data_IF_450849933147
#
_entry.id   IF_450849933147
#
_cell.length_a   1.000
_cell.length_b   1.000
_cell.length_c   1.000
_cell.angle_alpha   90.00
_cell.angle_beta   90.00
_cell.angle_gamma   90.00
#
_symmetry.space_group_name_H-M   'P 1'
#
loop_
_entity.id
_entity.type
_entity.pdbx_description
1 polymer ?
#
# COMPACT_ATOMS: atom_id res chain seq x y z
N UNK A 1 -77.00 -21.62 -54.76
CA UNK A 1 -75.69 -21.43 -55.75
C UNK A 1 -74.46 -22.45 -55.41
N UNK A 2 -74.57 -23.49 -55.70
CA UNK A 2 -73.68 -23.95 -56.68
C UNK A 2 -72.10 -24.01 -56.43
N UNK A 3 -71.54 -24.71 -56.24
CA UNK A 3 -70.66 -25.99 -57.24
C UNK A 3 -70.56 -27.14 -56.32
N UNK A 4 -70.76 -28.72 -56.25
CA UNK A 4 -69.96 -29.62 -56.82
C UNK A 4 -68.46 -29.64 -56.33
N UNK A 5 -68.08 -30.91 -55.83
CA UNK A 5 -67.72 -31.86 -56.49
C UNK A 5 -68.02 -33.53 -55.33
N UNK A 6 -68.58 -34.34 -56.16
CA UNK A 6 -68.48 -35.57 -55.65
C UNK A 6 -66.40 -36.02 -55.61
N UNK A 7 -66.78 -37.24 -55.12
CA UNK A 7 -66.06 -38.70 -55.14
C UNK A 7 -65.91 -39.25 -53.95
N UNK A 8 -66.07 -40.66 -53.93
CA UNK A 8 -66.44 -41.94 -52.78
C UNK A 8 -64.70 -42.20 -52.21
N UNK A 9 -65.11 -42.84 -50.90
CA UNK A 9 -64.06 -42.99 -50.28
C UNK A 9 -64.47 -44.62 -50.23
N UNK A 10 -63.06 -45.49 -50.65
CA UNK A 10 -62.75 -46.72 -50.90
C UNK A 10 -62.46 -47.42 -49.54
N UNK A 11 -63.35 -48.26 -49.09
CA UNK A 11 -62.73 -49.45 -48.30
C UNK A 11 -61.65 -49.66 -47.48
N UNK A 12 -61.93 -50.10 -46.15
CA UNK A 12 -61.42 -51.15 -45.28
C UNK A 12 -60.13 -50.91 -44.19
N UNK A 13 -60.06 -51.02 -43.27
CA UNK A 13 -59.42 -51.74 -42.34
C UNK A 13 -58.11 -51.68 -42.02
N UNK A 14 -57.16 -51.00 -40.90
CA UNK A 14 -56.19 -51.59 -40.59
C UNK A 14 -56.33 -50.74 -38.84
N UNK A 15 -56.33 -52.32 -37.96
CA UNK A 15 -55.12 -52.38 -36.83
C UNK A 15 -55.20 -51.84 -35.48
N UNK A 16 -56.16 -52.37 -34.45
CA UNK A 16 -55.67 -52.32 -33.56
C UNK A 16 -54.41 -51.67 -32.47
N UNK A 17 -54.98 -50.43 -31.61
CA UNK A 17 -54.40 -49.74 -30.91
C UNK A 17 -53.89 -50.54 -29.49
N UNK A 18 -52.20 -50.76 -29.63
CA UNK A 18 -52.01 -51.23 -28.58
C UNK A 18 -51.36 -49.67 -27.55
N UNK A 19 -51.75 -49.79 -26.71
CA UNK A 19 -50.73 -48.80 -25.50
C UNK A 19 -49.89 -49.30 -24.93
N UNK A 20 -48.92 -47.95 -25.39
CA UNK A 20 -47.71 -48.82 -24.47
C UNK A 20 -47.88 -47.59 -23.29
N UNK A 21 -47.65 -48.35 -22.04
CA UNK A 21 -47.43 -47.42 -21.05
C UNK A 21 -46.19 -47.31 -20.64
N UNK A 22 -44.95 -45.99 -20.50
CA UNK A 22 -43.79 -45.72 -19.95
C UNK A 22 -43.74 -45.55 -18.58
N UNK A 23 -43.09 -46.14 -18.63
CA UNK A 23 -42.83 -46.36 -16.87
C UNK A 23 -41.33 -45.21 -16.93
N UNK A 24 -41.15 -43.79 -16.34
CA UNK A 24 -40.14 -43.83 -15.73
C UNK A 24 -39.41 -43.92 -15.12
N UNK A 25 -38.19 -44.64 -15.39
CA UNK A 25 -37.59 -44.99 -13.78
C UNK A 25 -36.86 -44.09 -13.95
N UNK A 26 -36.30 -43.55 -11.92
CA UNK A 26 -35.35 -42.32 -12.19
C UNK A 26 -33.47 -43.09 -12.32
N UNK A 27 -33.05 -43.00 -13.26
CA UNK A 27 -31.67 -43.28 -13.43
C UNK A 27 -30.78 -42.67 -11.86
N UNK A 28 -30.04 -43.83 -11.28
CA UNK A 28 -29.15 -42.88 -9.94
C UNK A 28 -28.58 -42.11 -10.27
N UNK A 29 -28.08 -41.44 -9.90
CA UNK A 29 -27.42 -40.35 -10.33
C UNK A 29 -26.11 -40.34 -9.15
N UNK A 30 -24.94 -41.11 -10.22
CA UNK A 30 -23.74 -41.40 -9.49
C UNK A 30 -22.95 -40.21 -9.50
N UNK A 31 -23.24 -39.74 -8.04
CA UNK A 31 -22.05 -38.49 -8.10
C UNK A 31 -20.78 -39.24 -8.10
N UNK A 32 -19.93 -39.12 -8.98
CA UNK A 32 -18.64 -39.60 -9.05
C UNK A 32 -17.64 -38.56 -8.43
N UNK A 33 -17.18 -39.02 -7.29
CA UNK A 33 -15.85 -38.24 -6.80
C UNK A 33 -14.55 -38.05 -8.13
N UNK A 34 -14.41 -37.08 -8.69
CA UNK A 34 -13.18 -36.77 -9.70
C UNK A 34 -12.22 -35.86 -8.35
N UNK A 35 -11.02 -37.11 -8.26
CA UNK A 35 -10.01 -36.34 -7.64
C UNK A 35 -9.58 -35.36 -8.69
N UNK A 36 -8.96 -33.75 -8.07
CA UNK A 36 -8.25 -32.86 -8.50
C UNK A 36 -6.77 -33.28 -8.69
N UNK A 37 -6.35 -33.27 -10.14
CA UNK A 37 -4.86 -33.88 -10.58
C UNK A 37 -4.17 -32.75 -10.44
N UNK A 38 -2.96 -32.92 -10.16
CA UNK A 38 -2.13 -31.64 -10.30
C UNK A 38 -2.20 -31.01 -11.59
N UNK A 39 -2.16 -31.61 -12.44
CA UNK A 39 -2.49 -31.08 -13.89
C UNK A 39 -4.21 -29.57 -13.60
N UNK A 40 -5.08 -30.23 -13.55
CA UNK A 40 -6.24 -29.35 -13.04
C UNK A 40 -6.02 -28.53 -11.75
N UNK A 41 -4.86 -28.53 -10.72
CA UNK A 41 -4.92 -27.72 -9.84
C UNK A 41 -3.25 -26.38 -10.24
N UNK A 42 -2.80 -27.05 -11.82
CA UNK A 42 -1.43 -26.12 -12.81
C UNK A 42 -2.38 -25.03 -13.51
N UNK A 43 -3.72 -25.42 -13.52
CA UNK A 43 -4.96 -24.23 -14.01
C UNK A 43 -4.80 -23.40 -13.28
N UNK A 44 -4.76 -23.54 -11.62
CA UNK A 44 -5.12 -22.29 -10.82
C UNK A 44 -4.14 -21.45 -10.32
N UNK A 45 -3.05 -22.50 -10.30
CA UNK A 45 -1.52 -21.50 -10.40
C UNK A 45 -1.48 -21.09 -11.91
N UNK A 46 -1.42 -19.77 -11.86
CA UNK A 46 -1.57 -18.74 -12.87
C UNK A 46 -2.73 -18.18 -13.15
N UNK A 47 -3.78 -18.03 -12.42
CA UNK A 47 -4.82 -17.04 -12.19
C UNK A 47 -4.32 -15.92 -11.91
N UNK A 48 -4.88 -14.64 -12.47
CA UNK A 48 -4.48 -13.42 -12.54
C UNK A 48 -4.76 -12.79 -10.80
N UNK A 49 -3.44 -11.73 -10.32
CA UNK A 49 -3.42 -11.25 -9.27
C UNK A 49 -4.79 -11.11 -8.15
N UNK A 50 -4.52 -11.58 -6.90
CA UNK A 50 -5.96 -10.82 -6.08
C UNK A 50 -6.09 -9.19 -6.18
N UNK A 51 -7.61 -8.78 -6.72
CA UNK A 51 -7.36 -7.15 -5.90
C UNK A 51 -8.54 -7.21 -4.90
N UNK A 52 -8.11 -6.48 -3.90
CA UNK A 52 -9.13 -6.01 -2.81
C UNK A 52 -9.09 -4.68 -2.68
N UNK A 53 -10.81 -4.39 -2.54
CA UNK A 53 -10.68 -3.13 -2.45
C UNK A 53 -10.44 -3.18 -0.75
N UNK A 54 -10.51 -1.81 -0.32
CA UNK A 54 -10.54 -1.27 1.26
C UNK A 54 -10.79 -0.34 2.28
N UNK A 55 -11.95 -0.73 2.51
CA UNK A 55 -12.53 0.76 3.31
C UNK A 55 -12.58 0.24 5.07
N UNK A 56 -12.19 1.14 5.60
CA UNK A 56 -11.78 0.90 7.24
C UNK A 56 -11.60 1.85 8.08
N UNK A 57 -12.16 1.71 9.18
CA UNK A 57 -11.32 2.28 10.35
C UNK A 57 -10.73 2.14 11.85
N UNK A 58 -9.66 2.27 12.19
CA UNK A 58 -9.08 1.93 13.33
C UNK A 58 -9.38 2.68 14.74
N UNK A 59 -10.37 2.20 15.57
CA UNK A 59 -10.19 3.14 16.58
C UNK A 59 -9.76 2.29 18.02
N UNK A 60 -8.77 2.93 18.58
CA UNK A 60 -8.06 1.69 19.80
C UNK A 60 -7.92 3.09 20.96
N UNK A 61 -8.56 2.32 22.17
CA UNK A 61 -8.73 3.15 22.96
C UNK A 61 -8.20 3.14 23.76
N UNK A 62 -6.89 2.25 23.97
CA UNK A 62 -5.60 2.27 24.76
C UNK A 62 -4.68 1.47 24.60
N UNK A 63 -3.30 1.69 24.00
CA UNK A 63 -2.04 0.95 23.49
C UNK A 63 -1.10 1.37 24.55
N UNK A 64 -0.72 0.40 25.36
CA UNK A 64 0.22 0.60 27.10
C UNK A 64 1.48 -0.19 26.72
N UNK A 65 2.37 0.03 26.81
CA UNK A 65 3.61 -0.82 27.38
C UNK A 65 3.58 -0.84 28.57
N UNK A 66 4.24 -1.74 29.13
CA UNK A 66 4.35 -2.13 30.61
C UNK A 66 5.55 -2.51 31.28
N UNK A 67 6.20 -2.16 31.74
CA UNK A 67 7.60 -2.35 32.19
C UNK A 67 8.33 -1.58 33.27
N UNK A 68 7.79 -1.81 34.62
CA UNK A 68 8.88 -1.35 36.10
C UNK A 68 7.70 0.48 35.81
N UNK A 69 7.17 0.69 35.30
CA UNK A 69 5.67 1.65 35.20
C UNK A 69 5.58 1.26 33.59
N UNK A 70 4.59 2.36 32.99
CA UNK A 70 3.59 2.61 31.45
C UNK A 70 4.23 4.13 30.85
N UNK A 71 4.14 3.33 29.35
CA UNK A 71 3.88 3.81 27.84
C UNK A 71 2.79 4.08 27.79
N UNK A 72 1.74 4.87 27.73
CA UNK A 72 0.45 4.54 26.78
C UNK A 72 0.14 5.57 25.70
N UNK A 73 -0.66 5.23 24.80
CA UNK A 73 -0.99 6.35 23.93
C UNK A 73 -2.52 5.62 23.86
N UNK A 74 -3.04 7.20 23.89
CA UNK A 74 -4.62 7.22 23.94
C UNK A 74 -4.71 7.40 22.94
N UNK A 75 -6.40 6.76 22.61
CA UNK A 75 -7.24 7.70 21.53
C UNK A 75 -6.92 7.52 19.76
N UNK A 76 -5.64 6.30 19.93
CA UNK A 76 -5.24 6.17 18.82
C UNK A 76 -6.22 5.97 17.19
N UNK A 77 -6.59 7.03 16.55
CA UNK A 77 -7.40 6.56 15.48
C UNK A 77 -6.58 6.89 14.20
N UNK A 78 -7.02 5.96 12.78
CA UNK A 78 -7.03 5.84 11.94
C UNK A 78 -7.73 6.02 10.91
N UNK A 79 -8.22 6.96 9.88
CA UNK A 79 -9.41 7.47 9.40
C UNK A 79 -9.27 7.83 8.04
N UNK A 80 -9.94 8.18 7.54
CA UNK A 80 -9.97 9.23 5.97
C UNK A 80 -10.07 10.77 6.88
N UNK A 81 -10.21 11.55 5.72
CA UNK A 81 -9.65 13.21 6.38
C UNK A 81 -11.41 13.79 7.16
N UNK A 82 -11.19 14.71 8.29
CA UNK A 82 -12.33 15.00 9.18
C UNK A 82 -13.07 13.34 10.04
N UNK A 83 -12.47 12.56 10.10
CA UNK A 83 -12.98 11.14 10.79
C UNK A 83 -13.89 10.44 9.91
N UNK A 84 -13.61 10.27 8.54
CA UNK A 84 -14.42 9.29 7.94
C UNK A 84 -13.87 8.02 7.78
N UNK A 85 -14.52 7.14 7.28
CA UNK A 85 -13.85 5.96 6.48
C UNK A 85 -12.73 6.22 5.81
N UNK A 86 -11.08 5.76 5.94
CA UNK A 86 -10.04 5.16 5.41
C UNK A 86 -10.96 4.64 3.99
N UNK A 87 -10.91 4.91 3.16
CA UNK A 87 -11.67 4.25 1.63
C UNK A 87 -10.44 4.58 0.30
N UNK A 88 -11.26 4.20 -1.03
CA UNK A 88 -10.73 4.32 -2.04
C UNK A 88 -9.23 3.32 -2.29
N UNK A 89 -8.95 3.11 -1.29
CA UNK A 89 -7.87 2.35 -1.30
C UNK A 89 -7.85 0.58 -2.11
N UNK A 90 -7.07 0.24 -3.23
CA UNK A 90 -6.84 -0.47 -4.14
C UNK A 90 -5.26 -1.16 -3.93
N UNK A 91 -5.51 -2.83 -3.13
CA UNK A 91 -4.72 -3.68 -2.83
C UNK A 91 -4.41 -4.74 -4.23
N UNK A 92 -3.40 -4.35 -5.02
CA UNK A 92 -3.52 -5.82 -5.97
C UNK A 92 -2.30 -6.83 -5.45
N UNK A 93 -2.22 -8.29 -5.87
CA UNK A 93 -1.21 -9.10 -5.05
C UNK A 93 -1.23 -9.82 -5.78
N UNK A 94 0.27 -10.09 -6.75
CA UNK A 94 0.66 -11.05 -7.91
C UNK A 94 1.71 -11.30 -7.49
N UNK A 95 1.80 -12.96 -8.08
CA UNK A 95 3.07 -13.55 -8.31
C UNK A 95 3.69 -13.17 -9.47
N UNK A 96 4.72 -12.58 -10.04
CA UNK A 96 5.27 -12.25 -11.39
C UNK A 96 5.29 -13.83 -11.99
N UNK A 97 5.11 -13.55 -13.27
CA UNK A 97 5.28 -14.54 -14.22
C UNK A 97 6.58 -14.55 -15.23
N UNK A 98 7.30 -14.92 -15.64
CA UNK A 98 8.36 -15.10 -16.10
C UNK A 98 8.26 -13.85 -17.95
N UNK A 99 8.93 -12.54 -17.35
CA UNK A 99 8.68 -11.31 -18.60
C UNK A 99 7.66 -11.00 -18.23
N UNK A 100 7.22 -10.95 -17.26
CA UNK A 100 5.51 -9.81 -16.67
C UNK A 100 6.39 -8.57 -16.45
N UNK A 101 5.27 -7.68 -16.54
CA UNK A 101 5.74 -6.31 -16.42
C UNK A 101 4.71 -5.98 -15.63
N UNK A 102 4.68 -5.63 -13.79
CA UNK A 102 3.43 -5.37 -12.95
C UNK A 102 3.58 -4.04 -12.56
N UNK A 103 2.35 -3.57 -11.96
CA UNK A 103 2.18 -2.13 -11.53
C UNK A 103 3.02 -2.08 -10.67
N UNK A 104 3.57 -0.86 -10.98
CA UNK A 104 4.46 -0.24 -9.84
C UNK A 104 4.79 1.03 -9.63
N UNK A 105 4.53 1.67 -8.81
CA UNK A 105 5.22 2.93 -7.91
C UNK A 105 4.17 4.17 -9.02
N UNK A 106 4.33 4.89 -9.78
CA UNK A 106 4.19 5.74 -10.26
C UNK A 106 3.74 5.33 -12.05
N UNK A 107 3.58 4.25 -11.75
CA UNK A 107 3.87 3.40 -13.26
C UNK A 107 1.89 3.64 -14.05
N UNK A 108 0.90 4.28 -13.16
CA UNK A 108 -0.45 4.44 -13.94
C UNK A 108 -0.42 5.99 -14.34
N UNK A 109 0.99 7.50 -13.97
CA UNK A 109 1.07 8.28 -14.52
C UNK A 109 1.61 8.24 -16.10
N UNK A 110 2.35 7.10 -15.81
CA UNK A 110 3.40 7.01 -17.10
C UNK A 110 2.03 6.87 -18.36
N UNK A 111 0.87 5.20 -17.83
CA UNK A 111 0.22 4.81 -18.99
C UNK A 111 -0.37 5.84 -19.36
N UNK A 112 -0.84 7.14 -18.17
CA UNK A 112 -1.71 8.02 -18.96
C UNK A 112 -1.05 9.85 -19.49
N UNK A 113 -0.28 9.49 -18.92
CA UNK A 113 0.73 10.46 -19.96
C UNK A 113 1.06 9.62 -21.61
N UNK A 114 1.50 8.36 -21.34
CA UNK A 114 1.48 7.81 -23.32
C UNK A 114 0.19 7.81 -23.83
N UNK A 115 -1.12 7.92 -22.98
CA UNK A 115 -2.56 8.09 -23.49
C UNK A 115 -2.85 9.83 -24.01
N UNK A 116 -1.64 10.83 -23.89
CA UNK A 116 -1.85 11.79 -23.82
C UNK A 116 -2.73 13.16 -22.91
N UNK A 117 -2.87 11.87 -21.69
CA UNK A 117 -4.47 12.51 -20.53
C UNK A 117 -3.32 13.65 -19.79
N UNK A 118 -1.75 13.35 -19.64
CA UNK A 118 -1.08 14.46 -18.68
C UNK A 118 0.18 14.98 -19.40
N UNK A 119 0.19 16.29 -19.06
CA UNK A 119 1.39 17.13 -19.63
C UNK A 119 3.08 16.44 -19.76
N UNK A 120 3.33 15.61 -20.65
CA UNK A 120 4.56 15.47 -20.83
C UNK A 120 6.21 16.25 -20.56
N UNK A 121 5.90 17.98 -20.78
CA UNK A 121 6.85 18.91 -20.39
C UNK A 121 6.73 19.04 -19.00
N UNK A 122 6.06 18.04 -18.11
CA UNK A 122 6.10 18.16 -16.39
C UNK A 122 7.28 17.32 -16.52
N UNK A 123 8.29 17.50 -15.84
CA UNK A 123 9.27 17.09 -15.85
C UNK A 123 9.33 15.83 -14.83
N UNK A 124 8.41 15.39 -13.63
CA UNK A 124 7.96 14.42 -13.32
C UNK A 124 7.15 13.47 -14.12
N UNK A 125 6.17 13.89 -14.49
CA UNK A 125 5.86 13.12 -15.56
C UNK A 125 6.29 12.48 -16.89
N UNK A 126 7.54 13.43 -17.40
CA UNK A 126 8.45 12.28 -17.98
C UNK A 126 9.45 12.02 -17.62
N UNK A 127 10.11 11.70 -16.32
CA UNK A 127 10.48 11.04 -15.72
C UNK A 127 9.72 9.12 -15.24
N UNK A 128 8.81 9.82 -15.15
CA UNK A 128 7.77 8.36 -14.66
C UNK A 128 7.75 7.47 -16.29
N UNK A 129 7.22 8.32 -17.31
CA UNK A 129 7.66 7.65 -18.97
C UNK A 129 8.61 6.70 -19.47
N UNK A 130 9.82 7.56 -18.81
CA UNK A 130 10.91 7.42 -19.02
C UNK A 130 11.17 5.67 -18.19
N UNK A 131 11.04 5.78 -16.86
CA UNK A 131 11.62 5.33 -15.60
C UNK A 131 10.55 3.72 -15.79
N UNK A 132 9.27 3.93 -15.88
CA UNK A 132 8.37 2.77 -15.61
C UNK A 132 8.21 1.95 -17.02
N UNK A 133 8.44 2.79 -18.67
CA UNK A 133 8.61 2.07 -19.56
C UNK A 133 9.32 1.22 -19.75
N UNK A 134 8.37 -0.77 -19.45
CA UNK A 134 9.32 -1.61 -19.77
C UNK A 134 8.73 -2.44 -20.74
N UNK A 135 9.07 -3.28 -21.43
CA UNK A 135 9.15 -4.15 -22.94
C UNK A 135 7.86 -4.01 -23.25
N UNK A 136 7.44 -2.38 -23.83
CA UNK A 136 6.13 -1.92 -24.19
C UNK A 136 5.01 -1.84 -23.89
N UNK A 137 5.19 -1.86 -22.15
CA UNK A 137 4.47 -1.72 -21.57
C UNK A 137 5.07 -0.66 -20.05
N UNK A 138 3.87 -0.06 -19.36
CA UNK A 138 4.50 0.41 -17.83
C UNK A 138 4.34 -0.65 -16.62
N UNK A 139 5.11 -0.45 -15.96
CA UNK A 139 5.54 -0.71 -14.57
C UNK A 139 6.40 -1.53 -14.27
N UNK A 140 6.91 -2.21 -13.43
CA UNK A 140 8.36 -2.71 -13.52
C UNK A 140 8.27 -4.24 -13.34
N UNK A 141 9.25 -4.96 -14.27
CA UNK A 141 9.37 -6.40 -14.55
C UNK A 141 10.09 -6.80 -13.29
N UNK A 142 9.52 -8.22 -12.90
CA UNK A 142 9.91 -8.82 -11.69
C UNK A 142 10.52 -10.31 -12.21
N UNK A 143 11.22 -10.89 -11.16
CA UNK A 143 12.09 -12.73 -11.42
C UNK A 143 10.45 -12.94 -11.05
N UNK A 144 10.27 -14.62 -11.81
CA UNK A 144 9.29 -14.97 -11.92
C UNK A 144 9.08 -16.07 -10.26
N UNK A 145 8.16 -15.91 -9.91
CA UNK A 145 8.02 -16.56 -8.57
C UNK A 145 8.21 -15.59 -7.18
N UNK A 146 8.44 -13.77 -7.37
CA UNK A 146 8.60 -13.19 -6.69
C UNK A 146 7.11 -12.31 -6.16
N UNK A 147 6.52 -12.25 -5.36
CA UNK A 147 5.35 -11.43 -5.04
C UNK A 147 5.32 -10.14 -5.10
N UNK A 148 4.28 -9.39 -5.47
CA UNK A 148 4.12 -7.95 -5.72
C UNK A 148 2.59 -7.75 -5.34
N UNK A 149 2.82 -6.92 -4.37
CA UNK A 149 1.73 -5.99 -3.74
C UNK A 149 1.97 -4.65 -4.13
N UNK A 150 1.18 -4.00 -4.78
CA UNK A 150 0.99 -2.81 -4.93
C UNK A 150 -0.46 -2.28 -4.55
N UNK A 151 -0.42 -0.96 -3.65
CA UNK A 151 -1.49 0.26 -3.16
C UNK A 151 -1.47 1.07 -4.09
N UNK A 152 -3.02 1.19 -4.86
CA UNK A 152 -3.04 2.04 -5.28
C UNK A 152 -4.54 2.86 -4.81
N UNK A 153 -5.22 3.63 -5.82
CA UNK A 153 -6.44 3.72 -5.67
C UNK A 153 -7.49 2.71 -6.42
N UNK A 154 -8.73 2.85 -5.64
CA UNK A 154 -9.99 2.31 -7.05
C UNK A 154 -10.31 3.63 -8.19
N UNK A 155 -10.49 4.71 -8.16
CA UNK A 155 -10.80 5.59 -8.40
C UNK A 155 -9.75 6.92 -7.91
N UNK A 156 -9.50 7.37 -9.03
CA UNK A 156 -7.77 8.37 -9.16
C UNK A 156 -9.33 9.80 -9.81
N UNK A 157 -10.06 9.70 -9.77
CA UNK A 157 -10.92 10.94 -10.04
C UNK A 157 -10.44 11.10 -11.73
N UNK A 158 -10.08 12.68 -12.53
CA UNK A 158 -10.18 13.10 -13.47
C UNK A 158 -8.74 12.61 -13.93
N UNK A 159 -9.00 11.69 -15.43
CA UNK A 159 -7.60 11.16 -15.96
C UNK A 159 -6.34 12.01 -16.24
N UNK A 160 -6.72 13.63 -16.15
CA UNK A 160 -6.08 14.52 -16.99
C UNK A 160 -5.81 15.33 -15.69
N UNK A 161 -5.67 15.03 -14.63
CA UNK A 161 -5.72 15.41 -13.40
C UNK A 161 -4.62 15.07 -12.71
N UNK A 162 -3.43 15.56 -12.22
CA UNK A 162 -2.32 15.03 -11.62
C UNK A 162 -2.50 15.11 -10.16
N UNK A 163 -3.67 15.98 -9.83
CA UNK A 163 -3.56 16.04 -8.39
C UNK A 163 -4.71 15.40 -7.87
N UNK A 164 -5.63 15.04 -8.47
CA UNK A 164 -6.34 13.88 -8.53
C UNK A 164 -5.89 12.60 -8.18
N UNK A 165 -5.01 12.60 -9.01
CA UNK A 165 -4.29 11.02 -8.69
C UNK A 165 -3.48 11.14 -7.48
N UNK A 166 -2.51 11.85 -6.94
CA UNK A 166 -2.06 12.20 -6.20
C UNK A 166 -2.87 12.41 -4.47
N UNK A 167 -4.19 12.88 -4.55
CA UNK A 167 -4.64 12.90 -3.83
C UNK A 167 -5.63 11.72 -3.44
N UNK A 168 -5.80 11.25 -4.30
CA UNK A 168 -7.22 10.03 -4.14
C UNK A 168 -7.36 8.98 -3.22
N UNK A 169 -6.21 8.72 -2.31
CA UNK A 169 -6.30 7.96 -0.93
C UNK A 169 -6.14 9.10 0.09
N UNK A 170 -6.70 9.75 1.12
CA UNK A 170 -6.82 10.28 1.72
C UNK A 170 -6.76 9.80 3.03
N UNK A 171 -6.04 10.20 4.17
CA UNK A 171 -5.82 9.87 5.75
C UNK A 171 -6.01 10.94 6.94
N UNK A 172 -6.52 10.25 7.93
CA UNK A 172 -6.09 11.04 9.32
C UNK A 172 -5.35 10.18 10.16
N UNK A 173 -4.57 10.39 10.71
CA UNK A 173 -4.07 9.85 11.72
C UNK A 173 -4.05 10.81 13.16
N UNK A 174 -5.08 10.33 13.91
CA UNK A 174 -5.42 10.80 15.06
C UNK A 174 -4.44 10.12 16.79
N UNK A 175 -4.01 10.92 17.71
CA UNK A 175 -3.54 10.55 18.79
C UNK A 175 -4.47 11.70 19.94
N UNK A 176 -5.40 11.19 21.08
CA UNK A 176 -5.44 12.29 22.06
C UNK A 176 -4.42 12.83 23.07
N UNK A 177 -3.27 11.15 23.47
CA UNK A 177 -2.13 11.90 24.15
C UNK A 177 -1.44 10.49 24.23
N UNK A 178 0.28 10.85 24.33
CA UNK A 178 1.26 10.04 25.06
C UNK A 178 1.61 9.97 26.62
N UNK A 179 1.47 9.19 27.45
CA UNK A 179 1.36 9.27 28.81
C UNK A 179 2.45 8.48 29.17
N UNK A 180 3.08 8.98 30.01
CA UNK A 180 4.03 7.71 30.82
C UNK A 180 3.13 7.86 32.35
N UNK A 181 4.03 6.59 32.92
CA UNK A 181 3.65 6.22 34.92
C UNK A 181 4.83 5.54 35.10
N UNK A 182 5.26 6.06 36.08
CA UNK A 182 6.00 5.34 37.01
C UNK A 182 5.82 5.57 38.33
N UNK A 183 6.99 5.04 39.10
CA UNK A 183 7.25 5.22 40.76
C UNK A 183 7.10 6.26 41.17
N UNK A 184 7.64 7.51 40.47
CA UNK A 184 8.08 9.11 40.84
C UNK A 184 6.47 9.96 40.12
N UNK A 185 5.50 9.20 39.62
CA UNK A 185 4.52 9.90 38.80
C UNK A 185 3.93 9.62 37.41
N UNK A 186 3.31 10.72 36.77
CA UNK A 186 2.91 10.43 35.56
C UNK A 186 3.31 11.96 34.72
N UNK A 187 3.12 11.59 33.52
CA UNK A 187 3.66 12.90 32.61
C UNK A 187 3.11 12.52 31.25
N UNK A 188 2.29 13.71 30.49
CA UNK A 188 1.56 13.83 29.39
C UNK A 188 3.16 13.92 28.82
N UNK A 189 3.19 13.41 27.60
CA UNK A 189 4.50 13.36 26.64
C UNK A 189 4.32 14.21 25.29
N UNK A 190 2.75 14.05 24.87
CA UNK A 190 2.45 14.68 23.58
C UNK A 190 0.41 14.95 23.84
N UNK A 191 -0.11 15.49 23.47
CA UNK A 191 -0.96 15.55 23.17
C UNK A 191 -1.64 16.33 21.56
N UNK A 192 -3.17 16.45 21.55
CA UNK A 192 -3.38 16.75 20.49
C UNK A 192 -2.68 16.76 18.95
N UNK A 193 -2.62 15.01 18.74
CA UNK A 193 -1.79 14.90 17.69
C UNK A 193 -2.85 14.66 16.70
N UNK A 194 -2.44 14.83 15.62
CA UNK A 194 -3.42 15.14 14.44
C UNK A 194 -2.51 14.95 12.74
N UNK A 195 -2.81 14.46 12.25
CA UNK A 195 -1.90 14.17 10.78
C UNK A 195 -2.78 13.84 9.95
N UNK A 196 -2.84 14.51 8.97
CA UNK A 196 -3.89 14.36 7.62
C UNK A 196 -2.93 14.35 6.44
N UNK A 197 -3.03 13.36 5.49
CA UNK A 197 -2.14 13.77 4.38
C UNK A 197 -2.82 12.72 3.28
N UNK A 198 -1.85 12.63 2.32
CA UNK A 198 -2.37 11.70 0.98
C UNK A 198 -1.49 10.50 0.93
N UNK A 199 -2.06 9.41 0.81
CA UNK A 199 -1.37 8.13 0.53
C UNK A 199 -0.79 8.14 -1.26
N UNK A 200 0.29 7.77 -1.20
CA UNK A 200 0.75 7.80 -2.94
C UNK A 200 1.02 6.37 -3.25
N UNK A 201 1.51 5.95 -4.48
CA UNK A 201 1.82 4.43 -4.60
C UNK A 201 2.64 3.81 -3.26
N UNK A 202 2.07 2.71 -3.04
CA UNK A 202 2.87 1.80 -2.15
C UNK A 202 3.27 0.27 -2.39
N UNK A 203 4.45 -0.25 -2.72
CA UNK A 203 4.64 -1.15 -3.02
C UNK A 203 5.33 -1.86 -2.26
N UNK A 204 4.79 -3.02 -1.62
CA UNK A 204 5.86 -4.47 -1.17
C UNK A 204 5.95 -5.85 -1.95
N UNK A 205 7.31 -5.98 -1.82
CA UNK A 205 7.88 -6.63 -2.81
C UNK A 205 8.27 -7.87 -1.98
N UNK A 206 8.22 -9.05 -2.41
CA UNK A 206 8.95 -10.39 -1.85
C UNK A 206 9.46 -10.81 -2.88
N UNK A 207 10.75 -10.62 -2.93
CA UNK A 207 12.02 -10.89 -3.87
C UNK A 207 12.31 -12.48 -3.38
N UNK A 208 12.44 -13.83 -4.39
CA UNK A 208 12.60 -14.78 -4.42
C UNK A 208 14.21 -14.97 -5.53
N UNK A 209 15.26 -14.70 -4.60
CA UNK A 209 16.48 -14.18 -5.01
C UNK A 209 17.58 -15.88 -4.60
N UNK A 210 17.19 -17.13 -4.64
CA UNK A 210 17.22 -17.93 -3.63
C UNK A 210 18.45 -18.14 -2.73
N UNK A 211 19.58 -18.59 -3.58
CA UNK A 211 21.15 -18.70 -2.80
C UNK A 211 21.98 -17.37 -3.48
N UNK A 212 21.00 -15.99 -4.07
CA UNK A 212 22.23 -15.38 -4.13
C UNK A 212 22.36 -14.42 -3.00
N UNK A 213 23.72 -13.21 -3.35
CA UNK A 213 23.83 -12.81 -2.22
C UNK A 213 24.56 -11.51 -3.07
N UNK A 214 24.47 -10.50 -2.14
CA UNK A 214 24.87 -8.74 -2.35
C UNK A 214 25.64 -8.33 -1.71
N UNK A 215 26.62 -7.46 -1.62
CA UNK A 215 27.56 -6.95 -0.73
C UNK A 215 27.01 -5.24 -0.59
N UNK A 216 26.72 -5.00 0.51
CA UNK A 216 26.40 -3.71 0.48
C UNK A 216 27.74 -2.69 0.75
N UNK A 217 27.35 -1.20 0.67
CA UNK A 217 28.84 -0.63 0.89
C UNK A 217 29.14 -0.54 1.80
N UNK A 218 28.63 -0.57 3.06
CA UNK A 218 28.87 -0.88 4.85
C UNK A 218 29.72 -2.06 4.30
N UNK A 219 30.01 -3.09 3.38
CA UNK A 219 30.92 -4.59 3.66
C UNK A 219 29.53 -5.59 4.18
N UNK A 220 28.73 -5.35 4.51
CA UNK A 220 27.71 -6.38 4.63
C UNK A 220 27.25 -6.97 3.28
N UNK A 221 26.92 -8.65 3.76
CA UNK A 221 26.53 -9.52 2.86
C UNK A 221 25.36 -9.60 3.17
N UNK A 222 24.00 -9.67 2.38
CA UNK A 222 22.90 -9.61 2.35
C UNK A 222 22.34 -10.85 1.24
N UNK A 223 21.56 -11.48 1.75
CA UNK A 223 20.40 -12.32 0.99
C UNK A 223 19.88 -11.77 -0.30
N UNK A 224 19.60 -12.14 -1.42
CA UNK A 224 19.12 -11.62 -2.52
C UNK A 224 17.77 -12.02 -2.39
N UNK A 225 17.11 -13.23 -1.75
CA UNK A 225 15.63 -12.68 -0.99
C UNK A 225 15.66 -12.17 -0.08
N UNK A 226 14.63 -11.08 -0.25
CA UNK A 226 14.50 -9.72 0.53
C UNK A 226 12.81 -9.14 0.19
N UNK A 227 12.53 -8.65 1.49
CA UNK A 227 11.13 -7.83 1.45
C UNK A 227 11.39 -6.68 0.94
N UNK A 228 11.07 -5.86 0.27
CA UNK A 228 11.52 -5.04 -0.35
C UNK A 228 10.00 -3.79 0.16
N UNK A 229 9.92 -2.36 0.80
CA UNK A 229 8.97 -1.50 0.92
C UNK A 229 9.32 0.08 -0.01
N UNK A 230 9.11 0.61 -0.74
CA UNK A 230 8.80 1.73 -1.28
C UNK A 230 7.24 2.40 -1.15
N UNK A 231 7.26 3.83 -0.55
CA UNK A 231 6.01 4.42 -0.06
C UNK A 231 6.20 5.85 -0.37
N UNK A 232 5.45 6.09 -1.12
CA UNK A 232 4.95 7.55 -1.21
C UNK A 232 3.83 8.17 -0.62
N UNK A 233 4.06 9.51 0.67
CA UNK A 233 3.06 9.95 1.54
C UNK A 233 3.04 11.56 1.22
N UNK A 234 2.13 12.33 1.67
CA UNK A 234 2.63 13.95 1.45
C UNK A 234 1.27 14.02 3.31
N UNK A 235 2.02 14.96 3.87
CA UNK A 235 1.61 15.08 4.87
C UNK A 235 0.95 16.89 4.57
N UNK A 236 -0.61 16.81 4.90
CA UNK A 236 -0.77 18.60 4.05
C UNK A 236 -1.20 19.58 5.28
N UNK A 237 -1.62 18.65 6.35
CA UNK A 237 -2.30 19.36 7.95
C UNK A 237 -1.75 18.32 8.78
N UNK A 238 -0.97 18.63 9.74
CA UNK A 238 -0.12 18.27 11.62
C UNK A 238 -0.40 19.34 12.29
N UNK A 239 -0.90 18.52 13.46
CA UNK A 239 -1.17 19.48 14.96
C UNK A 239 -0.29 18.59 15.92
N UNK A 240 0.23 19.16 16.63
CA UNK A 240 1.18 18.37 18.02
C UNK A 240 1.38 19.33 19.62
N UNK A 241 1.22 19.06 20.26
CA UNK A 241 1.50 19.84 21.87
C UNK A 241 2.80 18.90 22.24
N UNK A 242 3.95 19.63 22.69
CA UNK A 242 4.67 18.59 23.28
C UNK A 242 4.49 19.21 25.00
N UNK A 243 3.83 18.25 25.90
CA UNK A 243 3.50 18.59 27.14
C UNK A 243 4.89 18.43 27.99
N UNK A 244 5.75 17.83 27.70
CA UNK A 244 6.85 17.61 29.20
C UNK A 244 7.49 18.82 29.56
N UNK A 245 7.05 19.05 30.63
CA UNK A 245 6.96 20.81 31.31
C UNK A 245 8.10 20.84 32.54
N UNK A 246 8.54 19.29 32.82
CA UNK A 246 9.51 18.75 34.15
C UNK A 246 10.91 18.25 33.45
N UNK A 247 10.94 18.64 32.68
CA UNK A 247 12.96 18.30 32.23
C UNK A 247 13.70 19.71 33.21
N UNK A 248 14.59 18.99 34.81
CA UNK A 248 15.33 19.49 35.15
C UNK A 248 16.56 19.71 34.65
N UNK A 249 16.42 20.99 32.88
CA UNK A 249 17.66 21.46 32.66
C UNK A 249 17.52 23.08 32.59
N UNK A 250 18.29 23.23 32.45
CA UNK A 250 18.58 24.95 32.57
C UNK A 250 17.85 25.53 31.13
N UNK A 251 16.98 24.67 30.57
CA UNK A 251 16.54 25.65 29.23
C UNK A 251 14.61 24.52 29.53
N UNK A 252 13.79 25.30 30.07
CA UNK A 252 12.48 24.64 30.13
C UNK A 252 11.81 24.60 28.62
N UNK A 253 11.60 23.93 27.75
CA UNK A 253 11.10 24.18 26.29
C UNK A 253 9.74 23.32 26.51
N UNK A 254 8.86 24.35 27.96
CA UNK A 254 7.79 24.49 27.94
C UNK A 254 6.88 24.65 26.86
N UNK A 255 5.65 23.50 27.09
CA UNK A 255 4.64 23.50 26.01
C UNK A 255 5.17 24.21 24.21
N UNK A 256 6.18 23.28 23.42
CA UNK A 256 6.31 23.44 22.46
C UNK A 256 4.88 22.76 21.49
N UNK A 257 4.55 23.51 20.59
CA UNK A 257 3.34 23.79 19.79
C UNK A 257 3.86 23.76 18.11
N UNK A 258 3.22 22.50 17.60
CA UNK A 258 3.33 22.40 15.89
C UNK A 258 2.37 22.88 15.36
N UNK A 259 2.09 23.60 14.54
CA UNK A 259 0.36 23.46 13.95
C UNK A 259 0.97 23.73 12.32
N UNK A 260 -0.14 22.97 11.80
CA UNK A 260 0.08 23.50 9.95
C UNK A 260 1.24 22.22 9.77
N UNK A 261 1.93 21.72 10.36
CA UNK A 261 2.95 20.43 10.00
C UNK A 261 2.08 20.14 8.42
N UNK A 262 3.41 20.28 7.62
CA UNK A 262 3.68 19.43 6.14
C UNK A 262 4.90 18.94 6.35
N UNK A 263 4.47 17.90 5.20
CA UNK A 263 5.88 16.32 4.84
C UNK A 263 5.43 16.11 3.00
N UNK A 264 6.30 17.01 2.36
CA UNK A 264 6.37 16.68 1.21
C UNK A 264 7.70 16.62 0.66
N UNK A 265 7.85 17.11 -0.99
CA UNK A 265 9.27 16.84 -1.65
C UNK A 265 8.97 17.72 -2.34
N UNK A 266 8.87 19.02 -2.14
CA UNK A 266 8.61 20.28 -3.71
C UNK A 266 10.25 21.34 -3.64
N UNK A 267 10.82 20.86 -3.02
CA UNK A 267 11.89 22.28 -2.67
C UNK A 267 13.65 21.71 -2.43
N UNK A 268 14.61 22.25 -2.87
CA UNK A 268 15.38 21.63 -3.19
C UNK A 268 15.66 20.57 -4.20
N UNK A 269 16.97 19.90 -4.27
CA UNK A 269 17.37 19.03 -5.86
C UNK A 269 16.67 17.52 -5.47
N UNK A 270 15.96 17.04 -5.16
CA UNK A 270 16.07 15.45 -4.95
C UNK A 270 14.41 15.53 -4.98
N UNK A 271 13.34 16.71 -5.48
CA UNK A 271 12.02 16.56 -6.22
C UNK A 271 11.95 15.87 -7.25
N UNK A 272 12.80 15.41 -8.20
CA UNK A 272 12.44 14.52 -9.48
C UNK A 272 12.07 13.24 -8.99
N UNK A 273 10.53 12.81 -9.68
CA UNK A 273 10.38 11.39 -9.91
C UNK A 273 9.82 11.18 -8.55
N UNK A 274 8.93 12.23 -7.34
CA UNK A 274 8.26 12.44 -6.32
C UNK A 274 7.14 13.11 -6.09
N UNK A 275 6.85 13.30 -7.62
CA UNK A 275 5.50 14.08 -7.50
C UNK A 275 4.92 15.13 -6.51
N UNK A 276 6.32 15.52 -5.74
CA UNK A 276 5.85 16.48 -4.80
C UNK A 276 5.87 15.67 -3.20
N UNK A 277 5.97 14.39 -3.63
CA UNK A 277 5.51 13.33 -2.27
C UNK A 277 6.61 13.60 -1.54
N UNK A 278 6.66 13.60 0.46
CA UNK A 278 7.48 12.54 0.60
C UNK A 278 7.83 11.18 0.37
N UNK A 279 8.92 9.94 0.71
CA UNK A 279 9.19 8.62 0.34
C UNK A 279 9.57 8.35 0.98
N UNK A 280 9.71 6.97 1.40
CA UNK A 280 10.20 6.21 2.26
C UNK A 280 10.65 4.43 1.22
N UNK A 281 11.94 4.12 1.73
CA UNK A 281 11.91 2.49 1.10
C UNK A 281 12.65 2.11 2.30
N UNK A 282 12.87 0.85 2.59
CA UNK A 282 13.67 -0.24 3.08
C UNK A 282 13.44 -1.55 2.83
N UNK A 283 14.36 -2.40 2.79
CA UNK A 283 14.76 -3.63 2.26
C UNK A 283 15.31 -4.19 3.98
N UNK A 284 14.58 -5.71 3.52
CA UNK A 284 14.69 -6.41 5.03
C UNK A 284 15.35 -7.60 3.92
N UNK A 285 16.02 -8.40 4.34
CA UNK A 285 16.86 -10.03 4.49
C UNK A 285 17.29 -10.51 5.60
N UNK A 286 18.00 -11.57 5.09
CA UNK A 286 18.91 -11.87 6.01
C UNK A 286 20.27 -11.55 5.69
N UNK A 287 21.47 -11.28 6.41
CA UNK A 287 22.76 -10.61 6.55
C UNK A 287 23.93 -10.82 7.49
N UNK A 288 25.08 -11.02 6.90
CA UNK A 288 25.79 -10.82 7.95
C UNK A 288 26.83 -9.97 7.26
N UNK A 289 27.01 -9.58 9.44
CA UNK A 289 28.07 -8.33 9.36
C UNK A 289 29.29 -8.21 8.73
N UNK A 290 29.98 -7.48 8.79
CA UNK A 290 31.20 -7.54 7.65
C UNK A 290 32.40 -7.13 9.30
N UNK A 291 31.81 -6.58 10.16
CA UNK A 291 32.29 -5.90 11.74
C UNK A 291 32.68 -7.22 12.72
N UNK A 292 31.57 -8.33 12.89
CA UNK A 292 31.43 -9.09 13.69
C UNK A 292 31.21 -10.49 13.07
N UNK A 293 31.00 -10.68 11.88
CA UNK A 293 31.00 -11.95 10.64
C UNK A 293 29.99 -12.63 11.26
N UNK A 294 28.73 -12.06 12.17
CA UNK A 294 27.57 -12.65 12.55
C UNK A 294 26.46 -12.52 11.62
N UNK A 295 25.64 -13.39 11.95
CA UNK A 295 24.22 -13.74 10.83
C UNK A 295 23.23 -12.86 11.27
N UNK A 296 22.42 -12.03 11.13
CA UNK A 296 21.16 -11.68 11.50
C UNK A 296 19.99 -10.88 10.22
N UNK A 297 18.81 -10.28 11.06
CA UNK A 297 18.39 -9.56 10.65
C UNK A 297 18.89 -8.18 9.68
N UNK A 298 19.45 -8.00 8.28
CA UNK A 298 19.59 -7.14 7.76
C UNK A 298 18.84 -5.87 7.75
N UNK A 299 18.55 -4.79 7.84
CA UNK A 299 17.12 -3.89 7.88
C UNK A 299 18.78 -2.79 6.58
N UNK A 300 18.33 -2.56 5.50
CA UNK A 300 19.14 -1.86 4.52
C UNK A 300 18.61 -0.87 3.72
N UNK A 301 19.51 -0.42 2.46
CA UNK A 301 19.15 0.47 1.59
C UNK A 301 17.53 1.26 2.30
N UNK A 302 18.22 1.78 3.59
CA UNK A 302 17.00 2.65 3.86
C UNK A 302 17.14 4.31 3.54
N UNK A 303 16.46 4.48 2.75
CA UNK A 303 15.85 5.85 2.26
C UNK A 303 14.61 6.67 2.63
N UNK A 304 15.11 7.92 3.66
CA UNK A 304 13.83 8.48 3.87
C UNK A 304 13.99 9.92 3.49
N UNK A 305 13.14 10.34 2.65
CA UNK A 305 13.22 11.71 1.73
C UNK A 305 11.81 13.05 2.22
N UNK A 306 12.27 13.96 2.48
CA UNK A 306 11.65 14.97 2.42
C UNK A 306 11.48 16.33 2.91
N UNK A 307 10.84 17.56 2.53
CA UNK A 307 10.72 18.79 2.80
C UNK A 307 9.50 18.85 4.77
N UNK A 308 10.07 19.79 5.46
CA UNK A 308 8.96 19.41 5.93
C UNK A 308 8.85 21.17 6.73
N UNK A 309 7.71 21.54 7.02
CA UNK A 309 7.94 22.71 6.73
C UNK A 309 6.18 22.88 8.32
N UNK A 310 6.55 23.68 9.45
CA UNK A 310 5.91 24.01 10.14
C UNK A 310 6.04 25.37 9.90
N UNK A 311 4.77 26.11 9.56
CA UNK A 311 4.54 27.13 9.61
C UNK A 311 4.21 27.91 10.72
N UNK A 312 3.70 27.05 11.82
CA UNK A 312 3.41 27.49 13.18
C UNK A 312 4.27 27.18 13.98
N UNK A 313 5.40 27.31 14.70
CA UNK A 313 6.03 27.08 16.10
C UNK A 313 5.82 27.68 17.00
N UNK A 314 5.21 26.75 17.90
CA UNK A 314 5.57 27.84 19.38
C UNK A 314 5.75 27.12 20.58
N UNK A 315 6.82 28.44 21.50
CA UNK A 315 6.92 27.92 22.53
C UNK A 315 6.17 28.99 23.83
N UNK A 316 5.83 28.43 24.76
CA UNK A 316 5.28 28.64 25.99
C UNK A 316 3.75 29.01 25.03
N UNK A 317 2.80 28.51 24.84
CA UNK A 317 2.15 29.12 23.97
C UNK A 317 2.02 30.19 22.72
N UNK A 318 2.64 30.59 22.34
CA UNK A 318 3.25 31.81 21.88
C UNK A 318 3.94 31.66 20.22
N UNK A 319 3.67 31.63 19.24
CA UNK A 319 4.10 31.13 17.80
C UNK A 319 5.51 32.45 17.54
N UNK A 320 6.45 31.60 17.82
CA UNK A 320 8.08 32.08 17.45
C UNK A 320 7.98 32.19 15.88
N UNK A 321 7.26 32.02 14.93
CA UNK A 321 7.69 31.79 13.64
C UNK A 321 7.68 30.82 13.00
N UNK A 322 8.12 30.44 12.03
CA UNK A 322 8.24 29.48 11.30
C UNK A 322 9.53 28.24 10.94
N UNK A 323 9.55 27.03 11.28
CA UNK A 323 10.80 26.02 10.96
C UNK A 323 10.45 25.65 9.15
N UNK A 324 11.42 25.56 8.92
CA UNK A 324 12.00 24.30 7.67
C UNK A 324 12.97 24.08 7.84
N UNK A 325 12.60 22.40 7.06
CA UNK A 325 13.46 21.72 7.00
C UNK A 325 13.74 21.53 4.79
N UNK A 326 14.72 21.59 4.31
CA UNK A 326 14.50 21.28 2.90
C UNK A 326 15.38 20.45 2.55
N UNK A 327 15.41 19.56 1.77
CA UNK A 327 16.70 18.01 1.10
C UNK A 327 16.64 17.30 2.67
N UNK A 328 15.79 16.87 3.61
CA UNK A 328 15.30 16.10 5.03
C UNK A 328 15.71 14.97 4.41
N UNK A 329 17.07 14.44 4.19
CA UNK A 329 16.93 12.77 4.00
C UNK A 329 17.98 12.13 4.77
N UNK A 330 17.14 10.81 5.01
CA UNK A 330 17.98 9.79 5.61
C UNK A 330 18.24 8.73 4.61
N UNK A 331 19.75 8.69 4.56
CA UNK A 331 20.34 7.77 3.65
C UNK A 331 21.47 6.61 4.21
N UNK A 332 21.38 5.73 3.07
CA UNK A 332 23.22 4.67 3.50
C UNK A 332 23.02 4.62 5.14
N UNK A 333 21.57 4.33 5.40
CA UNK A 333 21.47 3.39 6.56
C UNK A 333 21.18 2.10 6.92
N UNK A 334 21.73 1.60 7.18
CA UNK A 334 21.31 0.04 7.70
C UNK A 334 21.80 -0.33 9.10
N UNK A 335 20.81 -1.25 9.54
CA UNK A 335 21.07 -1.83 10.78
C UNK A 335 21.36 -3.27 10.54
N UNK A 336 21.74 -3.86 11.50
CA UNK A 336 21.85 -5.89 12.02
C UNK A 336 21.34 -6.20 12.96
N UNK A 337 20.16 -6.92 13.32
CA UNK A 337 19.42 -7.09 14.49
C UNK A 337 19.71 -8.52 14.62
N UNK A 338 20.23 -8.46 15.55
CA UNK A 338 20.54 -10.06 15.90
C UNK A 338 19.50 -10.79 17.04
N UNK A 339 19.52 -11.94 16.99
CA UNK A 339 18.70 -12.57 18.38
C UNK A 339 19.84 -12.59 19.16
N UNK A 340 19.29 -12.51 21.07
CA UNK A 340 20.14 -13.23 22.13
C UNK A 340 19.19 -14.49 22.60
#
# INVERSE_FOLDING_TARGET
MTQSLACRRNTTSSTLSLWVLALSLPLPAMAEFRPLDDGALSGVTGQAGVTIELETKLSIDRFSWIDEGSLNVNGLRLSGHNDTVLDNMKLTIDIAGDGEVLEHGFSEIARRAQAGLLDQNDPDVADALAKYSVAGSFGKQFNSGDLVMHLGATDYGDPSSLDDYLQAVDFELAVDSVTTSGSEGSATLFSDILLQGHIGPTDLVIRNGGSSTRTLANGNEVSGSELQLDTHFEITNGSLNWDAADVILLFNFAAVGIEGLQIHNRRGDDTLGHFGMASATAKLSRGTSSASGNEGLSVHDVEFRADIDMPVFKMGGTSIGSVQFTDFAITNTTMMVYGH
#
